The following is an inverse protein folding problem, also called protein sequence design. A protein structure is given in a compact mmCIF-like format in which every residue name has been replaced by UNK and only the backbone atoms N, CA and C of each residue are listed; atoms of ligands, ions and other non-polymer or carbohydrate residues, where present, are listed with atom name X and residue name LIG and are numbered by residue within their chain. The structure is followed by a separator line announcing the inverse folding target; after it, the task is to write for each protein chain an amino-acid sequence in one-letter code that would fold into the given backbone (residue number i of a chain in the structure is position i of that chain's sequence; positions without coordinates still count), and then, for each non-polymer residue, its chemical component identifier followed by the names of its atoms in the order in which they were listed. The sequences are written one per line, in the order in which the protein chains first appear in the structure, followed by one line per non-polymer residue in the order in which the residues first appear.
data_IF_319018428759
#
_entry.id   IF_319018428759
#
_cell.length_a   1.000
_cell.length_b   1.000
_cell.length_c   1.000
_cell.angle_alpha   90.00
_cell.angle_beta   90.00
_cell.angle_gamma   90.00
#
_symmetry.space_group_name_H-M   'P 1'
#
loop_
_entity.id
_entity.type
_entity.pdbx_description
1 polymer ?
#
# COMPACT_ATOMS: atom_id res chain seq x y z
N UNK A 1 -19.22 -23.10 11.95
CA UNK A 1 -20.05 -22.37 10.76
C UNK A 1 -20.74 -24.09 10.02
N UNK A 2 -19.48 -23.83 9.03
CA UNK A 2 -20.14 -25.11 8.08
C UNK A 2 -21.02 -26.14 8.69
N UNK A 3 -19.73 -26.77 9.69
CA UNK A 3 -20.37 -28.32 10.34
C UNK A 3 -21.57 -28.24 11.09
N UNK A 4 -22.52 -26.85 11.02
CA UNK A 4 -23.57 -26.66 11.98
C UNK A 4 -24.53 -26.21 11.12
N UNK A 5 -24.62 -26.41 9.64
CA UNK A 5 -26.06 -26.13 9.07
C UNK A 5 -26.71 -25.00 9.01
N UNK A 6 -25.57 -23.66 9.20
CA UNK A 6 -26.40 -22.52 9.88
C UNK A 6 -27.06 -21.81 8.39
N UNK A 7 -28.27 -21.61 8.87
CA UNK A 7 -29.20 -20.98 7.41
C UNK A 7 -29.15 -19.21 7.39
N UNK A 8 -28.69 -18.77 8.57
CA UNK A 8 -28.09 -17.39 8.73
C UNK A 8 -27.10 -16.87 9.56
N UNK A 9 -25.65 -16.27 8.44
CA UNK A 9 -24.58 -16.09 9.44
C UNK A 9 -24.52 -14.31 9.38
N UNK A 10 -24.19 -13.96 10.14
CA UNK A 10 -24.68 -12.04 10.66
C UNK A 10 -22.98 -11.80 11.11
N UNK A 11 -22.43 -11.77 10.51
CA UNK A 11 -20.83 -11.21 10.29
C UNK A 11 -21.11 -9.52 11.02
N UNK A 12 -19.82 -9.58 12.11
CA UNK A 12 -19.66 -8.21 12.75
C UNK A 12 -19.30 -7.27 11.88
N UNK A 13 -19.64 -7.26 10.85
CA UNK A 13 -19.68 -5.92 9.72
C UNK A 13 -19.83 -6.74 7.95
N UNK A 14 -20.72 -5.80 7.53
CA UNK A 14 -21.42 -6.34 6.38
C UNK A 14 -22.72 -6.83 6.35
N UNK A 15 -23.26 -7.24 5.47
CA UNK A 15 -24.88 -7.67 5.53
C UNK A 15 -24.89 -9.11 5.69
N UNK A 16 -25.94 -9.60 6.42
CA UNK A 16 -26.24 -10.96 6.72
C UNK A 16 -26.03 -11.79 5.15
N UNK A 17 -25.05 -13.05 5.31
CA UNK A 17 -25.80 -14.08 4.58
C UNK A 17 -26.92 -14.79 4.52
N UNK A 18 -27.69 -14.96 4.01
CA UNK A 18 -28.77 -16.11 4.42
C UNK A 18 -28.77 -17.72 3.48
N UNK A 19 -29.19 -18.58 3.76
CA UNK A 19 -29.41 -19.85 2.80
C UNK A 19 -27.44 -20.82 3.41
N UNK A 20 -27.94 -22.06 3.79
CA UNK A 20 -26.90 -22.92 3.88
C UNK A 20 -25.63 -22.87 2.97
N UNK A 21 -26.09 -23.25 1.84
CA UNK A 21 -25.39 -23.36 0.25
C UNK A 21 -24.17 -22.16 0.48
N UNK A 22 -25.05 -20.48 0.65
CA UNK A 22 -24.13 -19.58 0.42
C UNK A 22 -23.10 -19.10 1.89
N UNK A 23 -23.63 -19.34 2.32
CA UNK A 23 -22.77 -19.22 4.00
C UNK A 23 -21.76 -19.98 3.67
N UNK A 24 -21.33 -21.68 3.50
CA UNK A 24 -21.14 -22.47 2.62
C UNK A 24 -19.83 -22.11 2.08
N UNK A 25 -20.14 -21.27 0.94
CA UNK A 25 -19.70 -20.24 -0.32
C UNK A 25 -18.62 -19.00 0.32
N UNK A 26 -19.10 -19.04 1.23
CA UNK A 26 -18.76 -17.79 1.73
C UNK A 26 -17.48 -17.55 2.74
N UNK A 27 -17.50 -18.87 3.43
CA UNK A 27 -16.75 -19.20 4.24
C UNK A 27 -16.02 -19.92 3.84
N UNK A 28 -16.00 -21.03 3.04
CA UNK A 28 -14.54 -21.94 1.74
C UNK A 28 -14.02 -20.82 0.98
N UNK A 29 -15.07 -19.88 0.19
CA UNK A 29 -13.87 -18.90 -0.45
C UNK A 29 -12.97 -18.00 0.04
N UNK A 30 -13.39 -17.90 1.45
CA UNK A 30 -12.97 -16.63 1.77
C UNK A 30 -11.32 -17.25 2.48
N UNK A 31 -11.24 -18.75 2.78
CA UNK A 31 -10.55 -19.62 3.84
C UNK A 31 -9.59 -19.56 2.56
N UNK A 32 -10.05 -20.06 1.27
CA UNK A 32 -9.33 -20.82 -0.38
C UNK A 32 -8.00 -18.84 -0.25
N UNK A 33 -9.12 -17.77 -0.38
CA UNK A 33 -8.51 -17.05 -1.05
C UNK A 33 -6.98 -16.44 0.42
N UNK A 34 -7.20 -16.74 1.62
CA UNK A 34 -6.23 -16.30 2.40
C UNK A 34 -5.09 -17.28 2.43
N UNK A 35 -5.42 -18.79 2.40
CA UNK A 35 -4.16 -19.64 2.12
C UNK A 35 -3.84 -19.59 0.52
N UNK A 36 -4.41 -19.28 -0.43
CA UNK A 36 -3.57 -18.84 -1.70
C UNK A 36 -2.86 -18.12 -1.45
N UNK A 37 -3.05 -16.70 -0.77
CA UNK A 37 -1.91 -15.42 -1.09
C UNK A 37 -1.05 -15.70 0.25
N UNK A 38 -1.37 -16.73 1.44
CA UNK A 38 -0.28 -17.31 2.08
C UNK A 38 0.86 -17.83 1.70
N UNK A 39 0.56 -19.19 0.64
CA UNK A 39 0.92 -20.48 0.08
C UNK A 39 1.68 -19.51 -0.70
N UNK A 40 1.45 -18.96 -2.10
CA UNK A 40 2.34 -17.71 -2.79
C UNK A 40 3.45 -17.07 -2.23
N UNK A 41 3.08 -16.46 -1.11
CA UNK A 41 3.89 -15.68 -0.48
C UNK A 41 5.21 -15.91 0.17
N UNK A 42 4.68 -17.48 1.04
CA UNK A 42 5.44 -18.06 1.52
C UNK A 42 6.76 -19.13 0.29
N UNK A 43 6.13 -19.64 -0.48
CA UNK A 43 7.00 -20.06 -1.34
C UNK A 43 7.66 -19.27 -2.31
N UNK A 44 7.72 -17.87 -2.34
CA UNK A 44 8.45 -17.13 -2.85
C UNK A 44 9.21 -16.33 -2.17
N UNK A 45 9.09 -16.19 -0.45
CA UNK A 45 10.22 -16.11 0.27
C UNK A 45 10.90 -17.41 0.07
N UNK A 46 10.62 -18.79 0.53
CA UNK A 46 11.46 -19.48 0.47
C UNK A 46 12.65 -19.95 -0.93
N UNK A 47 12.20 -19.08 -2.07
CA UNK A 47 13.00 -18.85 -3.08
C UNK A 47 13.95 -18.09 -2.73
N UNK A 48 13.92 -17.49 -1.71
CA UNK A 48 15.48 -16.22 -1.15
C UNK A 48 14.91 -14.80 -1.72
N UNK A 49 13.80 -14.21 -2.21
CA UNK A 49 13.04 -13.73 -3.25
C UNK A 49 12.91 -11.90 -1.61
N UNK A 50 12.88 -11.29 -2.45
CA UNK A 50 12.84 -10.33 -1.27
C UNK A 50 11.83 -9.76 -1.53
N UNK A 51 11.05 -8.82 -0.09
CA UNK A 51 9.69 -8.41 -0.15
C UNK A 51 8.90 -7.68 -1.23
N UNK A 52 10.09 -6.51 -2.01
CA UNK A 52 9.67 -5.77 -3.08
C UNK A 52 9.33 -7.12 -4.25
N UNK A 53 9.96 -7.91 -4.20
CA UNK A 53 10.08 -9.12 -5.35
C UNK A 53 8.70 -9.89 -4.95
N UNK A 54 8.28 -9.69 -3.71
CA UNK A 54 7.12 -10.85 -3.47
C UNK A 54 5.87 -10.34 -3.53
N UNK A 55 5.93 -8.99 -3.00
CA UNK A 55 4.64 -7.93 -3.29
C UNK A 55 4.40 -7.56 -4.82
N UNK A 56 5.26 -7.81 -5.88
CA UNK A 56 4.81 -7.82 -6.92
C UNK A 56 4.51 -9.16 -8.17
N UNK A 57 4.97 -9.91 -7.31
CA UNK A 57 4.95 -11.15 -8.10
C UNK A 57 3.75 -12.58 -7.46
N UNK A 58 3.30 -11.91 -6.31
CA UNK A 58 1.78 -12.74 -5.37
C UNK A 58 0.69 -12.13 -6.56
N UNK A 59 -0.15 -13.27 -6.83
CA UNK A 59 -1.22 -12.78 -7.73
C UNK A 59 -2.82 -12.90 -6.98
N UNK A 60 -3.56 -11.55 -6.69
CA UNK A 60 -4.88 -11.93 -6.22
C UNK A 60 -5.30 -11.88 -7.44
N UNK A 61 -6.43 -13.24 -7.37
CA UNK A 61 -7.33 -13.83 -7.87
C UNK A 61 -8.43 -12.97 -8.35
N UNK A 62 -8.73 -12.53 -9.49
CA UNK A 62 -9.72 -11.96 -9.77
C UNK A 62 -11.44 -12.36 -9.70
N UNK A 63 -10.88 -13.87 -9.63
CA UNK A 63 -12.48 -14.69 -9.37
C UNK A 63 -13.02 -14.61 -8.13
N UNK A 64 -11.93 -14.44 -7.19
CA UNK A 64 -12.69 -14.36 -6.24
C UNK A 64 -12.35 -13.03 -5.74
N UNK A 65 -12.47 -11.85 -6.02
CA UNK A 65 -13.00 -9.93 -6.19
C UNK A 65 -14.54 -10.23 -6.49
N UNK A 66 -14.84 -10.42 -7.36
CA UNK A 66 -15.76 -10.81 -7.87
C UNK A 66 -16.93 -10.99 -6.48
N UNK A 67 -16.68 -11.73 -6.06
CA UNK A 67 -17.75 -12.69 -5.14
C UNK A 67 -17.76 -11.16 -3.35
N UNK A 68 -19.25 -10.58 -3.51
CA UNK A 68 -19.50 -9.27 -2.50
C UNK A 68 -18.98 -9.73 -1.20
N UNK A 69 -18.37 -10.30 -0.50
CA UNK A 69 -18.09 -11.03 0.66
C UNK A 69 -16.48 -10.90 0.23
N UNK A 70 -15.55 -10.55 -0.59
CA UNK A 70 -14.32 -10.39 -0.62
C UNK A 70 -13.56 -9.06 -1.32
N UNK A 71 -14.57 -8.48 -1.64
CA UNK A 71 -14.19 -7.21 -2.48
C UNK A 71 -13.49 -6.18 -1.39
N UNK A 72 -12.40 -5.38 -1.51
CA UNK A 72 -11.57 -5.16 -0.92
C UNK A 72 -11.84 -3.52 -0.66
N UNK A 73 -13.00 -3.42 -0.15
CA UNK A 73 -13.65 -2.42 0.45
C UNK A 73 -12.93 -1.21 2.09
N UNK A 74 -13.06 -2.51 2.49
CA UNK A 74 -11.41 -2.02 3.85
C UNK A 74 -10.26 -1.76 3.45
N UNK A 75 -9.54 -3.03 3.29
CA UNK A 75 -8.06 -3.10 3.24
C UNK A 75 -7.57 -3.31 1.41
N UNK A 76 -6.57 -3.13 1.05
CA UNK A 76 -6.14 -3.41 -0.25
C UNK A 76 -5.23 -5.12 0.10
N UNK A 77 -5.37 -6.27 -0.61
CA UNK A 77 -5.44 -7.39 -0.07
C UNK A 77 -4.27 -7.69 -0.28
N UNK A 78 -3.20 -6.66 -0.95
CA UNK A 78 -1.63 -6.72 -0.99
C UNK A 78 -0.95 -6.36 0.50
N UNK A 79 -1.98 -5.77 1.20
CA UNK A 79 -1.57 -5.32 2.81
C UNK A 79 -1.35 -7.17 2.84
N UNK A 80 -2.14 -8.00 2.84
CA UNK A 80 -1.98 -9.23 3.61
C UNK A 80 -0.69 -9.83 3.54
N UNK A 81 0.05 -9.33 1.88
CA UNK A 81 1.32 -10.17 1.56
C UNK A 81 3.04 -9.53 2.61
N UNK A 82 2.36 -8.05 3.09
CA UNK A 82 3.16 -7.60 3.95
C UNK A 82 3.23 -7.97 5.32
N UNK A 83 2.00 -8.35 5.67
CA UNK A 83 1.47 -9.00 7.27
C UNK A 83 2.02 -10.56 7.63
N UNK A 84 1.86 -11.40 6.09
CA UNK A 84 2.66 -12.69 5.95
C UNK A 84 4.16 -12.60 6.48
N UNK A 85 4.86 -11.66 5.28
CA UNK A 85 6.11 -11.25 5.20
C UNK A 85 6.46 -10.74 6.81
N UNK A 86 6.01 -10.01 7.56
CA UNK A 86 6.47 -9.78 8.73
C UNK A 86 5.65 -10.99 10.07
N UNK A 87 4.47 -11.99 9.63
CA UNK A 87 4.33 -12.99 10.53
C UNK A 87 5.44 -13.97 10.81
N UNK A 88 6.11 -14.36 9.20
CA UNK A 88 7.76 -15.58 9.19
C UNK A 88 8.76 -15.01 9.28
N UNK A 89 9.19 -13.68 7.81
CA UNK A 89 10.11 -13.39 8.11
C UNK A 89 10.98 -12.28 8.79
N UNK A 90 9.76 -11.44 9.95
CA UNK A 90 9.85 -10.29 10.34
C UNK A 90 10.45 -9.03 10.07
N UNK A 91 11.20 -8.34 10.18
CA UNK A 91 11.27 -6.88 9.72
C UNK A 91 11.61 -6.56 8.54
N UNK A 92 13.24 -7.57 8.30
CA UNK A 92 13.63 -7.42 7.46
C UNK A 92 13.31 -7.38 5.96
N UNK A 93 13.49 -6.76 4.77
CA UNK A 93 12.75 -6.86 3.71
C UNK A 93 13.49 -7.63 2.29
N UNK A 94 14.80 -8.17 3.01
CA UNK A 94 15.84 -8.53 1.70
C UNK A 94 16.53 -7.97 0.78
N UNK A 95 16.79 -6.44 1.15
CA UNK A 95 17.28 -5.39 0.87
C UNK A 95 18.58 -5.18 1.49
N UNK A 96 19.57 -5.76 0.90
CA UNK A 96 21.05 -4.80 1.68
C UNK A 96 21.18 -3.90 1.97
N UNK A 97 20.78 -2.57 1.38
CA UNK A 97 21.37 -0.90 1.52
C UNK A 97 20.09 -0.53 2.59
N UNK A 98 18.83 -1.38 3.11
CA UNK A 98 17.72 -1.18 3.93
C UNK A 98 18.47 -1.98 5.35
N UNK A 99 19.07 -2.77 5.65
CA UNK A 99 19.20 -3.29 6.92
C UNK A 99 19.99 -2.26 7.85
N UNK A 100 20.82 -1.17 7.82
CA UNK A 100 21.24 -0.11 8.18
C UNK A 100 21.26 0.78 7.89
N UNK A 101 20.30 1.71 7.38
CA UNK A 101 20.11 2.75 6.21
C UNK A 101 20.66 3.72 6.74
N UNK A 102 20.87 5.10 6.27
CA UNK A 102 21.61 6.53 6.93
C UNK A 102 20.12 7.01 7.19
N UNK A 103 19.29 8.09 7.30
CA UNK A 103 18.95 8.67 7.53
C UNK A 103 18.19 9.12 6.38
N UNK A 104 16.72 9.24 6.59
CA UNK A 104 16.44 9.68 5.06
C UNK A 104 16.46 11.10 4.33
N UNK A 105 16.84 11.74 5.21
CA UNK A 105 17.53 13.44 4.75
C UNK A 105 18.79 13.43 4.29
N UNK A 106 19.72 11.90 4.80
CA UNK A 106 20.77 12.39 4.49
C UNK A 106 21.10 11.46 2.77
N UNK A 107 20.54 10.44 2.61
CA UNK A 107 19.84 9.77 1.34
C UNK A 107 19.31 10.73 0.69
N UNK A 108 18.23 11.60 1.36
CA UNK A 108 17.69 12.65 -0.26
C UNK A 108 18.40 13.70 -0.81
N UNK A 109 19.29 13.92 0.16
CA UNK A 109 20.66 15.25 -0.71
C UNK A 109 21.65 14.65 -1.20
N UNK A 110 21.92 13.24 -1.13
CA UNK A 110 22.63 12.70 -2.48
C UNK A 110 21.80 12.65 -3.07
N UNK A 111 20.43 11.99 -3.62
CA UNK A 111 19.83 12.31 -5.07
C UNK A 111 19.81 13.32 -5.13
N UNK A 112 19.17 13.99 -4.47
CA UNK A 112 18.98 15.91 -5.43
C UNK A 112 20.19 16.46 -5.83
N UNK A 113 21.50 16.24 -5.29
CA UNK A 113 23.04 16.55 -5.67
C UNK A 113 22.75 15.51 -6.81
N UNK A 114 22.79 14.60 -7.28
CA UNK A 114 22.65 13.98 -8.48
C UNK A 114 21.61 13.82 -9.19
N UNK A 115 20.61 14.03 -8.97
CA UNK A 115 19.95 14.76 -10.11
C UNK A 115 19.86 16.18 -10.47
N UNK A 116 21.02 17.00 -10.08
CA UNK A 116 21.12 18.71 -10.36
C UNK A 116 20.33 19.58 -9.66
N UNK A 117 19.77 19.09 -8.70
CA UNK A 117 18.74 19.97 -7.80
C UNK A 117 17.53 19.65 -7.63
N UNK A 118 16.97 20.27 -6.73
CA UNK A 118 15.55 18.97 -5.92
C UNK A 118 14.33 19.97 -6.81
N UNK A 119 14.56 21.09 -7.55
CA UNK A 119 13.29 21.13 -8.85
C UNK A 119 13.10 20.42 -10.04
N UNK A 120 14.61 19.91 -10.05
CA UNK A 120 14.74 18.29 -10.95
C UNK A 120 13.94 17.13 -11.10
N UNK A 121 14.24 17.07 -9.53
CA UNK A 121 13.23 15.38 -9.09
C UNK A 121 11.53 16.12 -8.51
N UNK A 122 11.31 17.28 -8.53
CA UNK A 122 9.33 17.75 -8.31
C UNK A 122 9.39 17.60 -10.02
N UNK A 123 9.57 18.25 -10.64
CA UNK A 123 9.56 18.16 -12.22
C UNK A 123 9.59 16.79 -12.61
N UNK A 124 10.48 15.90 -12.24
CA UNK A 124 10.49 14.76 -12.74
C UNK A 124 8.81 13.92 -12.42
N UNK A 125 8.83 13.95 -10.21
CA UNK A 125 7.55 13.68 -10.21
C UNK A 125 6.35 13.87 -10.82
N UNK A 126 5.87 15.40 -11.20
CA UNK A 126 5.04 15.98 -11.71
C UNK A 126 4.74 15.32 -13.02
N UNK A 127 5.87 14.91 -14.10
CA UNK A 127 5.89 14.43 -15.27
C UNK A 127 5.26 13.12 -14.85
N UNK A 128 5.89 12.38 -13.97
CA UNK A 128 5.58 10.72 -13.63
C UNK A 128 3.55 10.74 -13.18
N UNK A 129 3.39 11.73 -12.53
CA UNK A 129 2.11 11.71 -12.88
C UNK A 129 1.19 12.17 -13.51
N UNK A 130 1.73 13.40 -14.31
CA UNK A 130 0.97 13.11 -15.72
C UNK A 130 1.23 12.22 -16.58
N UNK A 131 1.87 11.45 -16.39
CA UNK A 131 2.02 9.83 -17.60
C UNK A 131 1.34 8.78 -16.35
N UNK A 132 0.64 8.70 -15.11
CA UNK A 132 -0.04 8.56 -14.66
C UNK A 132 0.94 7.02 -13.60
N UNK A 133 2.49 7.78 -13.61
CA UNK A 133 3.06 6.59 -13.08
C UNK A 133 3.23 7.07 -11.85
N UNK A 134 1.82 6.95 -10.69
CA UNK A 134 1.80 7.42 -9.62
C UNK A 134 2.44 6.87 -8.54
N UNK A 135 3.07 4.90 -8.23
CA UNK A 135 4.32 5.25 -7.06
C UNK A 135 5.30 5.57 -7.19
N UNK A 136 5.81 6.07 -8.78
CA UNK A 136 7.36 6.73 -9.04
C UNK A 136 7.31 8.06 -8.67
N UNK A 137 6.30 8.88 -9.16
CA UNK A 137 5.85 10.06 -8.31
C UNK A 137 5.88 10.38 -6.66
N UNK A 138 5.19 10.16 -6.58
CA UNK A 138 5.47 9.42 -4.93
C UNK A 138 6.21 9.39 -4.48
N UNK A 139 7.19 8.49 -5.03
CA UNK A 139 8.64 8.05 -4.37
C UNK A 139 9.31 9.14 -4.43
N UNK A 140 9.37 9.83 -5.81
CA UNK A 140 10.21 10.83 -5.88
C UNK A 140 10.20 12.36 -5.41
N UNK A 141 8.58 12.55 -4.99
CA UNK A 141 8.09 13.95 -4.35
C UNK A 141 8.49 13.68 -2.77
N UNK A 142 8.81 12.74 -2.24
CA UNK A 142 9.36 12.42 -1.23
C UNK A 142 10.93 12.72 -0.41
N UNK A 143 11.84 12.06 -1.81
CA UNK A 143 13.15 12.00 -1.79
C UNK A 143 13.23 13.78 -1.80
N UNK A 144 12.32 14.59 -2.57
CA UNK A 144 12.20 16.39 -2.48
C UNK A 144 11.87 16.31 -0.89
N UNK A 145 11.04 15.69 -0.68
CA UNK A 145 10.41 15.97 0.79
C UNK A 145 11.38 15.87 2.08
N UNK A 146 12.03 15.13 1.60
CA UNK A 146 13.22 15.09 3.07
C UNK A 146 14.66 15.51 3.18
N UNK A 147 14.85 16.24 1.67
CA UNK A 147 15.51 16.69 1.21
C UNK A 147 15.40 18.22 2.00
N UNK A 148 14.56 18.68 1.20
CA UNK A 148 13.71 20.51 2.06
C UNK A 148 12.22 20.20 2.25
N UNK A 149 12.40 19.84 3.41
CA UNK A 149 11.10 19.69 4.40
C UNK A 149 10.23 21.72 4.32
N UNK A 150 10.62 22.41 4.01
CA UNK A 150 9.71 23.65 3.74
C UNK A 150 9.35 24.28 2.44
N UNK A 151 9.98 23.60 1.45
CA UNK A 151 9.51 23.94 0.58
C UNK A 151 8.39 23.89 -0.24
N UNK A 152 7.52 25.03 -0.67
CA UNK A 152 6.09 25.12 -0.84
C UNK A 152 5.86 24.57 -2.38
N UNK A 153 6.99 24.52 -3.15
CA UNK A 153 6.79 24.23 -4.13
C UNK A 153 6.64 22.53 -4.43
N UNK A 154 7.48 21.97 -3.42
CA UNK A 154 7.56 20.33 -2.72
C UNK A 154 6.22 20.05 -2.70
N UNK A 155 5.32 21.15 -1.97
CA UNK A 155 4.08 20.67 -1.36
C UNK A 155 3.14 21.04 -2.38
N UNK A 156 3.19 21.53 -2.75
CA UNK A 156 2.10 21.81 -4.07
C UNK A 156 1.78 20.54 -5.05
N UNK A 157 3.21 20.19 -5.17
CA UNK A 157 3.87 18.54 -6.06
C UNK A 157 2.79 17.57 -5.34
N UNK A 158 3.62 17.19 -4.18
CA UNK A 158 2.90 16.13 -3.21
C UNK A 158 1.49 16.31 -3.26
N UNK A 159 0.71 17.31 -2.56
CA UNK A 159 -0.80 17.43 -2.96
C UNK A 159 -1.11 16.70 -4.03
N UNK A 160 -0.82 17.16 -4.77
CA UNK A 160 -1.28 16.80 -6.16
C UNK A 160 -0.68 15.30 -6.51
N UNK A 161 0.00 15.02 -6.30
CA UNK A 161 0.45 13.11 -6.56
C UNK A 161 -0.17 12.70 -5.71
N UNK A 162 -0.10 12.97 -3.97
CA UNK A 162 -1.05 12.36 -3.09
C UNK A 162 -2.60 12.26 -3.14
N UNK A 163 -3.17 13.09 -3.58
CA UNK A 163 -4.58 13.46 -4.31
C UNK A 163 -4.91 12.46 -5.35
N UNK A 164 -4.29 12.73 -6.03
CA UNK A 164 -4.15 11.54 -7.15
C UNK A 164 -4.27 9.80 -7.03
N UNK A 165 -2.96 9.67 -6.33
CA UNK A 165 -3.30 8.32 -5.58
C UNK A 165 -4.23 7.99 -4.97
N UNK A 166 -4.52 8.89 -4.00
CA UNK A 166 -6.27 8.58 -3.12
C UNK A 166 -6.73 8.15 -4.34
N UNK A 167 -7.83 9.21 -5.10
CA UNK A 167 -8.64 8.98 -6.02
C UNK A 167 -8.53 7.40 -6.37
N UNK A 168 -7.29 6.53 -7.01
CA UNK A 168 -6.87 5.88 -7.65
C UNK A 168 -7.58 4.52 -6.43
N UNK A 169 -7.47 4.39 -5.46
CA UNK A 169 -7.75 3.22 -4.58
C UNK A 169 -9.18 3.10 -4.27
N UNK A 170 -9.47 1.33 -4.32
CA UNK A 170 -10.50 1.05 -4.35
C UNK A 170 -10.89 0.74 -2.57
N UNK A 171 -9.95 0.57 -2.02
CA UNK A 171 -9.65 0.52 -0.66
C UNK A 171 -9.90 1.63 0.33
N UNK A 172 -10.67 1.31 1.19
CA UNK A 172 -11.24 2.98 2.20
C UNK A 172 -9.50 3.31 2.90
N UNK A 173 -8.68 2.17 3.53
CA UNK A 173 -8.00 2.35 3.89
C UNK A 173 -6.25 2.96 3.40
N UNK A 174 -6.31 2.56 2.66
CA UNK A 174 -5.50 3.24 0.91
C UNK A 174 -6.04 4.32 1.17
N UNK A 175 -6.97 4.71 0.40
CA UNK A 175 -7.38 5.93 0.50
C UNK A 175 -7.35 7.18 0.99
N UNK A 176 -7.69 6.57 2.87
CA UNK A 176 -7.58 7.60 3.14
C UNK A 176 -5.81 8.31 3.93
N UNK A 177 -5.05 6.36 3.76
CA UNK A 177 -4.00 7.56 4.19
C UNK A 177 -2.74 8.07 3.48
N UNK A 178 -3.68 8.27 1.99
CA UNK A 178 -2.93 9.05 1.05
C UNK A 178 -3.61 10.19 1.13
N UNK A 179 -4.58 10.43 1.15
CA UNK A 179 -5.26 11.39 1.44
C UNK A 179 -4.74 12.09 2.50
N UNK A 180 -4.38 11.72 3.62
CA UNK A 180 -3.81 12.57 4.96
C UNK A 180 -2.54 12.91 4.53
N UNK A 181 -1.88 12.36 3.84
CA UNK A 181 -0.51 12.75 2.95
C UNK A 181 -1.13 14.20 2.33
N UNK A 182 -1.40 14.30 1.16
CA UNK A 182 -2.55 15.49 0.65
C UNK A 182 -2.74 16.62 1.66
N UNK A 183 -3.76 16.00 2.59
CA UNK A 183 -3.84 17.50 3.49
C UNK A 183 -2.88 17.92 4.04
N UNK A 184 -1.67 17.22 4.77
CA UNK A 184 -0.61 17.40 5.65
C UNK A 184 0.15 18.13 4.56
N UNK A 185 0.35 18.43 3.69
CA UNK A 185 0.99 19.58 2.64
C UNK A 185 0.42 20.58 2.56
N UNK A 186 -1.29 20.72 2.13
CA UNK A 186 -1.65 22.16 2.49
C UNK A 186 -0.86 23.05 3.42
N UNK A 187 -0.36 22.01 4.80
CA UNK A 187 0.10 22.74 5.90
C UNK A 187 1.63 22.71 5.97
N UNK A 188 2.27 22.50 4.62
CA UNK A 188 3.45 22.25 4.59
C UNK A 188 4.25 21.16 5.97
N UNK A 189 3.36 20.12 6.29
CA UNK A 189 3.90 19.11 7.12
C UNK A 189 4.31 17.54 6.78
N UNK A 190 4.27 16.77 7.02
CA UNK A 190 4.73 15.33 6.58
C UNK A 190 3.29 14.46 7.07
N UNK A 191 3.19 14.92 8.68
CA UNK A 191 1.68 14.34 9.24
C UNK A 191 1.25 15.54 9.90
N UNK A 192 -0.16 15.53 9.83
CA UNK A 192 -1.12 16.45 10.69
C UNK A 192 -0.79 16.49 11.82
N UNK A 193 -0.23 15.22 12.79
CA UNK A 193 -0.37 14.97 14.24
C UNK A 193 1.19 15.78 14.05
N UNK A 194 2.06 16.31 13.19
CA UNK A 194 3.51 16.71 13.71
C UNK A 194 3.11 17.63 14.28
N UNK A 195 3.83 18.51 15.78
CA UNK A 195 3.82 20.06 16.08
C UNK A 195 5.27 20.86 15.41
N UNK A 196 5.14 21.71 14.95
CA UNK A 196 5.37 22.97 13.88
C UNK A 196 6.68 23.11 14.28
#
# INVERSE_FOLDING_TARGET
MMKKDAEIMIPGHGLPIYGKDRIQEALSTTADFLEDIEDQTLNLMNQGKSLNEVFHQVKISSVIQDKPWLRPVYDDPKFLIKMIWRRYGGWWDGEYDRLLPDTRENEAKEWVELSGGIEAIINKALDNLTNKKYKLAAHLIEVAYYADKKNEKLHDARKKIYAALSEEQDSSMARNIFNHANLASDELKRDLASEN
#
